data_IF_730420461567
#
_entry.id   IF_730420461567
#
_cell.length_a   1.000
_cell.length_b   1.000
_cell.length_c   1.000
_cell.angle_alpha   90.00
_cell.angle_beta   90.00
_cell.angle_gamma   90.00
#
_symmetry.space_group_name_H-M   'P 1'
#
loop_
_entity.id
_entity.type
_entity.pdbx_description
1 polymer ?
#
# COMPACT_ATOMS: atom_id res chain seq x y z
N UNK A 1 13.70 20.47 -24.48
CA UNK A 1 13.01 20.43 -22.97
C UNK A 1 13.12 18.56 -22.63
N UNK A 2 14.09 18.16 -22.29
CA UNK A 2 14.43 16.96 -22.23
C UNK A 2 13.80 16.06 -20.71
N UNK A 3 12.29 15.48 -20.55
CA UNK A 3 11.79 14.92 -19.87
C UNK A 3 12.59 13.78 -19.50
N UNK A 4 13.16 13.58 -18.31
CA UNK A 4 14.59 12.69 -18.30
C UNK A 4 13.34 11.21 -17.84
N UNK A 5 13.78 10.54 -18.63
CA UNK A 5 12.85 9.48 -18.73
C UNK A 5 13.23 8.18 -17.88
N UNK A 6 14.42 8.51 -17.22
CA UNK A 6 14.94 7.71 -16.07
C UNK A 6 13.79 8.03 -14.58
N UNK A 7 13.40 9.67 -14.47
CA UNK A 7 12.72 9.75 -13.48
C UNK A 7 11.36 9.11 -13.52
N UNK A 8 10.50 9.09 -14.57
CA UNK A 8 9.52 8.31 -14.60
C UNK A 8 9.21 6.74 -14.21
N UNK A 9 10.14 6.46 -14.84
CA UNK A 9 10.56 4.68 -14.04
C UNK A 9 10.51 4.65 -12.78
N UNK A 10 11.45 5.81 -12.07
CA UNK A 10 11.38 5.52 -10.67
C UNK A 10 10.26 6.01 -9.79
N UNK A 11 9.11 6.86 -10.55
CA UNK A 11 7.75 6.98 -9.56
C UNK A 11 7.00 5.68 -10.28
N UNK A 12 7.11 5.47 -11.11
CA UNK A 12 6.10 3.97 -11.61
C UNK A 12 6.58 3.32 -10.60
N UNK A 13 8.20 2.77 -10.38
CA UNK A 13 8.19 1.87 -9.31
C UNK A 13 8.09 1.97 -8.15
N UNK A 14 8.08 3.39 -7.66
CA UNK A 14 7.77 3.69 -6.42
C UNK A 14 6.38 3.30 -6.41
N UNK A 15 5.08 3.84 -6.62
CA UNK A 15 4.22 3.27 -6.99
C UNK A 15 3.68 2.18 -6.57
N UNK A 16 4.39 1.46 -7.89
CA UNK A 16 3.59 -0.24 -7.97
C UNK A 16 4.20 -0.52 -7.04
N UNK A 17 5.18 -0.61 -6.02
CA UNK A 17 5.88 -0.91 -4.76
C UNK A 17 4.82 -0.61 -3.74
N UNK A 18 4.35 1.05 -3.51
CA UNK A 18 2.98 1.38 -2.26
C UNK A 18 2.24 0.21 -3.08
N UNK A 19 1.29 -0.13 -4.38
CA UNK A 19 0.25 -0.43 -4.75
C UNK A 19 -0.10 -1.98 -4.11
N UNK A 20 1.42 -2.88 -4.53
CA UNK A 20 1.78 -4.16 -3.59
C UNK A 20 1.91 -4.24 -2.37
N UNK A 21 2.50 -3.39 -1.40
CA UNK A 21 2.12 -3.11 -0.04
C UNK A 21 1.12 -3.00 0.81
N UNK A 22 -0.02 -2.71 -0.26
CA UNK A 22 -1.50 -2.24 0.38
C UNK A 22 -2.06 -3.40 0.06
N UNK A 23 -1.62 -3.83 -1.19
CA UNK A 23 -2.87 -5.19 -1.85
C UNK A 23 -2.60 -6.67 -0.67
N UNK A 24 -1.51 -6.11 0.05
CA UNK A 24 -0.85 -6.97 1.34
C UNK A 24 -1.42 -7.12 2.70
N UNK A 25 -2.33 -5.80 2.60
CA UNK A 25 -2.64 -5.35 3.81
C UNK A 25 -1.84 -5.04 5.25
N UNK A 26 -2.41 -4.79 6.30
CA UNK A 26 -1.39 -4.48 7.18
C UNK A 26 -1.10 -5.29 7.56
N UNK A 27 0.22 -5.05 8.71
CA UNK A 27 1.00 -5.96 9.72
C UNK A 27 0.51 -6.75 10.67
N UNK A 28 -0.93 -6.66 10.80
CA UNK A 28 -1.95 -7.10 12.13
C UNK A 28 -2.60 -8.62 11.40
N UNK A 29 -2.51 -9.28 12.44
CA UNK A 29 -3.32 -10.70 11.59
C UNK A 29 -4.90 -10.65 11.21
N UNK A 30 -4.69 -11.32 9.87
CA UNK A 30 -6.19 -10.56 8.97
C UNK A 30 -6.27 -9.15 8.64
N UNK A 31 -4.99 -8.56 8.37
CA UNK A 31 -5.11 -7.44 8.16
C UNK A 31 -5.38 -6.29 7.16
N UNK A 32 -5.22 -7.44 6.05
CA UNK A 32 -5.94 -7.48 4.51
C UNK A 32 -7.28 -7.47 4.82
N UNK A 33 -8.44 -8.42 5.52
CA UNK A 33 -9.75 -8.47 5.49
C UNK A 33 -9.96 -7.54 6.13
N UNK A 34 -9.24 -6.89 7.35
CA UNK A 34 -9.76 -5.85 8.49
C UNK A 34 -9.88 -4.59 7.41
N UNK A 35 -8.85 -4.10 6.81
CA UNK A 35 -9.30 -3.37 5.76
C UNK A 35 -10.51 -2.99 4.64
N UNK A 36 -10.36 -4.60 4.19
CA UNK A 36 -11.26 -4.09 3.58
C UNK A 36 -12.83 -4.04 4.26
N UNK A 37 -13.42 -4.81 5.74
CA UNK A 37 -14.53 -4.32 6.17
C UNK A 37 -14.05 -2.82 6.40
N UNK A 38 -13.11 -2.70 6.48
CA UNK A 38 -13.20 -0.91 6.90
C UNK A 38 -13.93 -0.58 5.94
N UNK A 39 -13.96 -0.25 4.74
CA UNK A 39 -14.60 0.98 3.44
C UNK A 39 -16.00 0.14 3.35
N UNK A 40 -16.07 -1.52 3.81
CA UNK A 40 -17.59 -1.73 3.82
C UNK A 40 -18.13 -1.19 4.68
N UNK A 41 -18.04 -0.59 5.70
CA UNK A 41 -18.49 0.53 6.37
C UNK A 41 -19.01 1.69 6.05
N UNK A 42 -20.11 2.36 5.74
CA UNK A 42 -20.49 3.64 6.05
C UNK A 42 -19.83 4.87 6.67
N UNK A 43 -18.54 5.05 6.51
CA UNK A 43 -18.24 6.16 7.29
C UNK A 43 -17.69 7.12 6.61
N UNK A 44 -17.07 8.23 7.00
CA UNK A 44 -16.60 9.26 5.81
C UNK A 44 -15.32 9.17 5.81
N UNK A 45 -14.90 9.73 5.06
CA UNK A 45 -12.72 9.49 4.50
C UNK A 45 -12.01 9.86 5.47
N UNK A 46 -12.29 11.07 6.49
CA UNK A 46 -11.91 11.18 7.84
C UNK A 46 -11.80 10.34 8.75
N UNK A 47 -12.65 9.05 9.30
CA UNK A 47 -12.97 8.53 10.00
C UNK A 47 -12.56 7.00 9.89
N UNK A 48 -12.01 6.96 8.01
CA UNK A 48 -11.51 5.81 7.65
C UNK A 48 -9.69 6.21 7.83
N UNK A 49 -9.85 7.19 7.70
CA UNK A 49 -8.50 7.58 7.74
C UNK A 49 -7.64 7.30 8.99
N UNK A 50 -8.93 7.79 10.03
CA UNK A 50 -8.11 7.57 11.61
C UNK A 50 -7.94 6.17 12.04
N UNK A 51 -9.14 5.21 11.37
CA UNK A 51 -8.62 4.16 11.47
C UNK A 51 -7.76 3.29 10.45
N UNK A 52 -7.32 3.41 9.50
CA UNK A 52 -6.64 3.09 8.87
C UNK A 52 -4.87 3.26 9.35
N UNK A 53 -4.60 4.85 9.87
CA UNK A 53 -3.70 4.90 10.71
C UNK A 53 -3.44 3.93 11.79
N UNK A 54 -4.58 3.57 12.98
CA UNK A 54 -4.74 2.76 13.91
C UNK A 54 -4.12 1.30 13.31
N UNK A 55 -5.11 0.72 12.54
CA UNK A 55 -4.80 -0.43 11.82
C UNK A 55 -3.69 -0.30 11.25
N UNK A 56 -2.60 0.14 10.54
CA UNK A 56 -1.27 0.13 10.12
C UNK A 56 -0.01 0.37 11.12
N UNK A 57 -0.59 1.00 12.37
CA UNK A 57 0.13 1.42 14.01
C UNK A 57 1.52 2.37 13.01
N UNK A 58 2.53 2.12 13.97
CA UNK A 58 3.97 1.89 13.68
C UNK A 58 4.80 0.82 13.33
N UNK A 59 5.30 1.06 12.03
CA UNK A 59 6.12 -0.21 11.98
C UNK A 59 6.77 -0.06 10.57
N UNK A 60 7.26 -0.81 10.16
CA UNK A 60 7.78 -1.10 8.85
C UNK A 60 8.22 -2.48 8.65
N UNK A 61 8.78 -2.76 7.04
CA UNK A 61 9.00 -3.68 6.62
C UNK A 61 10.21 -3.33 5.75
N UNK A 62 11.80 -4.49 5.61
CA UNK A 62 12.57 -3.98 4.44
C UNK A 62 12.47 -5.79 3.86
N UNK A 63 12.70 -5.69 2.24
CA UNK A 63 12.97 -6.56 1.52
C UNK A 63 14.10 -6.58 1.10
N UNK A 64 15.99 -7.17 1.27
CA UNK A 64 16.94 -7.38 1.00
C UNK A 64 17.26 -7.94 -0.65
N UNK A 65 16.90 -7.95 -1.09
CA UNK A 65 16.78 -8.27 -2.60
C UNK A 65 17.50 -7.68 -3.63
N UNK A 66 18.97 -8.10 -3.59
CA UNK A 66 19.62 -6.81 -4.73
C UNK A 66 19.14 -7.08 -6.25
N UNK A 67 18.67 -6.05 -7.03
CA UNK A 67 18.49 -4.95 -7.15
C UNK A 67 17.42 -4.32 -6.94
N UNK A 68 16.11 -5.00 -6.66
CA UNK A 68 14.60 -5.36 -6.50
C UNK A 68 14.40 -4.65 -4.96
N UNK A 69 15.09 -4.20 -3.89
CA UNK A 69 15.01 -3.87 -2.55
C UNK A 69 14.53 -3.19 -1.97
N UNK A 70 13.48 -2.29 -1.28
CA UNK A 70 12.99 -1.73 -1.12
C UNK A 70 12.83 -1.77 0.17
N UNK A 71 12.24 -0.86 1.23
CA UNK A 71 11.99 -0.34 2.31
C UNK A 71 10.46 0.42 2.36
N UNK A 72 9.60 0.16 3.34
CA UNK A 72 8.39 0.34 4.13
C UNK A 72 8.37 0.89 5.34
N UNK A 73 7.80 1.61 5.35
CA UNK A 73 7.42 2.15 7.15
C UNK A 73 6.53 3.32 7.31
N UNK A 74 5.42 2.86 8.18
CA UNK A 74 4.18 3.60 8.60
C UNK A 74 4.63 4.09 9.66
N UNK A 75 3.70 5.23 9.60
CA UNK A 75 4.03 6.19 10.96
C UNK A 75 3.28 7.15 10.86
N UNK A 76 2.99 8.15 11.85
CA UNK A 76 2.47 9.49 11.76
C UNK A 76 1.49 9.82 10.51
N UNK A 77 2.74 10.45 9.72
CA UNK A 77 2.58 11.28 8.10
C UNK A 77 1.75 9.59 7.03
N UNK A 78 2.09 9.37 7.24
CA UNK A 78 2.01 7.89 6.30
C UNK A 78 2.17 6.87 6.18
N UNK A 79 2.24 6.25 5.00
CA UNK A 79 3.31 5.31 4.39
C UNK A 79 4.75 6.01 3.62
N UNK A 80 5.79 5.66 4.15
CA UNK A 80 6.99 5.99 3.09
C UNK A 80 7.72 4.60 2.47
N UNK A 81 7.94 5.06 1.21
CA UNK A 81 8.27 3.55 0.04
C UNK A 81 10.08 4.34 0.53
N UNK A 82 11.55 3.35 0.30
CA UNK A 82 12.45 3.81 0.11
C UNK A 82 12.90 2.77 -0.54
N UNK A 83 13.54 2.83 -2.12
CA UNK A 83 13.80 2.25 -2.94
C UNK A 83 15.09 1.70 -3.06
N UNK A 84 16.17 0.99 -3.62
CA UNK A 84 17.54 0.82 -3.67
C UNK A 84 18.76 1.69 -3.81
N UNK A 85 18.30 2.50 -4.41
CA UNK A 85 18.68 3.57 -4.65
C UNK A 85 18.91 4.94 -3.65
N UNK A 86 17.90 4.68 -2.34
CA UNK A 86 18.10 6.04 -1.59
C UNK A 86 17.14 6.43 -2.05
N UNK A 87 16.25 6.36 -2.93
CA UNK A 87 15.13 7.58 -3.34
C UNK A 87 14.06 7.11 -2.48
N UNK A 88 13.36 8.08 -1.85
CA UNK A 88 12.00 7.85 -0.88
C UNK A 88 10.83 8.64 -1.29
N UNK A 89 9.39 8.16 -1.19
CA UNK A 89 8.38 8.77 -1.45
C UNK A 89 7.60 8.46 -0.34
N UNK A 90 6.81 9.67 0.41
CA UNK A 90 5.93 9.94 1.32
C UNK A 90 4.54 9.99 0.84
N UNK A 91 4.10 8.75 0.84
CA UNK A 91 2.40 8.55 0.73
C UNK A 91 1.62 9.27 2.35
N UNK A 92 0.78 10.49 2.01
CA UNK A 92 0.05 10.99 3.03
C UNK A 92 -0.83 9.72 3.02
N UNK A 93 -1.97 9.97 4.60
CA UNK A 93 -2.81 8.67 4.96
C UNK A 93 -4.12 9.03 4.29
N UNK A 94 -4.32 10.28 3.57
CA UNK A 94 -4.95 10.08 2.18
C UNK A 94 -5.00 9.47 0.96
N UNK A 95 -4.14 10.11 0.62
CA UNK A 95 -3.75 9.14 -0.68
C UNK A 95 -3.46 7.56 -0.33
N UNK A 96 -3.14 7.04 0.68
CA UNK A 96 -3.46 5.71 0.88
C UNK A 96 -5.33 5.64 1.67
N UNK A 97 -5.84 6.41 1.61
CA UNK A 97 -7.62 5.83 1.23
C UNK A 97 -7.74 5.89 0.14
N UNK A 98 -7.11 7.21 -0.31
CA UNK A 98 -7.86 7.26 -1.76
C UNK A 98 -7.05 5.83 -2.74
N UNK A 99 -5.58 5.40 -2.70
CA UNK A 99 -5.94 4.43 -3.49
C UNK A 99 -6.65 3.08 -2.25
N UNK A 100 -6.61 2.77 -1.85
CA UNK A 100 -7.44 1.19 -0.81
C UNK A 100 -8.46 1.60 -1.55
N UNK A 101 -9.56 3.04 -1.48
CA UNK A 101 -10.71 3.18 -2.19
C UNK A 101 -11.03 2.81 -3.69
N UNK A 102 -9.88 3.27 -4.55
CA UNK A 102 -9.82 2.66 -5.80
C UNK A 102 -9.66 0.94 -5.71
N UNK A 103 -8.76 0.84 -5.28
CA UNK A 103 -8.48 -1.00 -5.36
C UNK A 103 -9.74 -1.52 -5.17
N UNK A 104 -10.56 -1.00 -4.00
CA UNK A 104 -11.13 -2.01 -3.70
C UNK A 104 -12.57 -1.88 -4.35
N UNK A 105 -12.69 -0.50 -4.69
CA UNK A 105 -13.80 -0.02 -6.14
C UNK A 105 -13.34 -1.05 -7.35
N UNK A 106 -12.84 -1.26 -7.38
CA UNK A 106 -12.29 -2.06 -9.18
C UNK A 106 -12.09 -3.58 -8.82
N UNK A 107 -12.22 -4.03 -6.93
CA UNK A 107 -11.84 -5.09 -7.14
C UNK A 107 -10.54 -6.25 -7.08
N UNK A 108 -9.54 -5.12 -7.51
CA UNK A 108 -8.02 -5.32 -7.24
C UNK A 108 -7.62 -5.46 -6.57
N UNK A 109 -8.02 -4.82 -4.96
CA UNK A 109 -7.73 -4.78 -3.62
C UNK A 109 -7.57 -6.75 -2.87
N UNK A 110 -8.50 -7.35 -3.61
CA UNK A 110 -9.28 -9.26 -3.21
C UNK A 110 -8.28 -9.61 -4.42
N UNK A 111 -8.05 -9.48 -5.50
CA UNK A 111 -7.21 -9.89 -6.46
C UNK A 111 -6.25 -10.64 -6.29
N UNK A 112 -6.45 -12.14 -6.76
CA UNK A 112 -5.09 -12.94 -6.41
C UNK A 112 -5.70 -14.04 -5.33
N UNK A 113 -6.95 -13.29 -4.56
CA UNK A 113 -6.80 -14.43 -3.00
C UNK A 113 -8.05 -15.28 -3.57
N UNK A 114 -9.05 -14.92 -4.30
CA UNK A 114 -10.38 -15.36 -5.12
C UNK A 114 -9.50 -16.57 -5.91
N UNK A 115 -8.49 -16.54 -6.38
CA UNK A 115 -7.73 -17.84 -7.15
C UNK A 115 -7.36 -18.91 -5.93
N UNK A 116 -6.56 -18.58 -5.08
CA UNK A 116 -6.66 -19.71 -4.10
C UNK A 116 -7.53 -20.28 -3.42
N UNK A 117 -8.96 -19.73 -3.22
CA UNK A 117 -9.87 -20.11 -2.63
C UNK A 117 -10.91 -21.47 -4.22
N UNK A 118 -10.44 -21.13 -5.15
CA UNK A 118 -11.28 -21.93 -6.36
C UNK A 118 -9.80 -22.63 -6.80
N UNK A 119 -8.25 -22.75 -6.49
CA UNK A 119 -7.29 -23.49 -6.89
C UNK A 119 -7.03 -24.41 -5.53
N UNK A 120 -8.21 -24.65 -4.33
CA UNK A 120 -7.97 -25.38 -3.34
C UNK A 120 -6.48 -26.71 -3.54
N UNK A 121 -5.20 -26.05 -3.07
CA UNK A 121 -4.43 -26.72 -2.11
C UNK A 121 -3.83 -26.74 -1.36
#
# INVERSE_FOLDING_TARGET
MQITLFGMDVEEKVHKLFVNDLKRGSGFENGKKRIYDLFKRNLTKSETIKLLKDEYGIGGRSTLVYPEGYRQGHGSKGIEITIETGEEKQFTWSQVYDELFNLIETGEYLEGELEEVLEGR
#
